data_IF_743694641554
#
_entry.id   IF_743694641554
#
_cell.length_a   1.000
_cell.length_b   1.000
_cell.length_c   1.000
_cell.angle_alpha   90.00
_cell.angle_beta   90.00
_cell.angle_gamma   90.00
#
_symmetry.space_group_name_H-M   'P 1'
#
loop_
_entity.id
_entity.type
_entity.pdbx_description
1 polymer ?
#
# COMPACT_ATOMS: atom_id res chain seq x y z
N UNK A 1 -10.55 14.38 9.78
CA UNK A 1 -10.04 13.69 8.78
C UNK A 1 -9.59 13.92 7.47
N UNK A 2 -10.27 14.81 6.44
CA UNK A 2 -9.60 14.45 4.95
C UNK A 2 -8.49 14.91 5.01
N UNK A 3 -8.06 15.96 5.44
CA UNK A 3 -6.68 16.70 5.32
C UNK A 3 -5.34 15.84 5.87
N UNK A 4 -5.98 14.70 6.82
CA UNK A 4 -5.15 13.87 7.41
C UNK A 4 -4.90 12.40 6.52
N UNK A 5 -5.80 12.26 5.55
CA UNK A 5 -5.85 11.18 4.52
C UNK A 5 -5.65 11.62 3.50
N UNK A 6 -5.22 13.08 2.91
CA UNK A 6 -4.75 13.92 1.87
C UNK A 6 -3.07 13.64 1.77
N UNK A 7 -2.57 14.06 3.30
CA UNK A 7 -1.32 13.93 3.91
C UNK A 7 -1.04 12.55 3.49
N UNK A 8 -1.22 11.57 4.26
CA UNK A 8 -1.19 10.09 4.19
C UNK A 8 -0.58 9.44 2.71
N UNK A 9 -1.95 9.86 1.77
CA UNK A 9 -1.45 9.48 0.81
C UNK A 9 -1.01 10.27 -0.05
N UNK A 10 -0.68 11.52 0.33
CA UNK A 10 0.75 12.50 -0.37
C UNK A 10 2.43 11.47 -0.13
N UNK A 11 2.15 11.51 1.08
CA UNK A 11 3.07 10.27 1.81
C UNK A 11 3.47 9.44 0.92
N UNK A 12 2.43 8.76 0.66
CA UNK A 12 2.33 7.33 -0.31
C UNK A 12 3.39 7.79 -1.41
N UNK A 13 2.39 8.70 -2.58
CA UNK A 13 2.70 9.28 -3.40
C UNK A 13 4.52 9.58 -3.44
N UNK A 14 5.04 10.80 -2.66
CA UNK A 14 6.39 11.09 -3.59
C UNK A 14 6.96 10.81 -2.10
N UNK A 15 6.74 10.07 -1.28
CA UNK A 15 8.20 9.36 -0.54
C UNK A 15 8.21 7.96 -0.51
N UNK A 16 6.78 7.47 -0.34
CA UNK A 16 7.19 5.95 -0.19
C UNK A 16 7.09 5.24 -1.43
N UNK A 17 6.34 5.27 -2.55
CA UNK A 17 6.02 4.48 -4.13
C UNK A 17 7.81 5.05 -4.48
N UNK A 18 8.27 6.06 -4.95
CA UNK A 18 9.32 6.25 -5.42
C UNK A 18 10.50 5.66 -4.82
N UNK A 19 10.69 5.68 -3.44
CA UNK A 19 12.09 5.03 -2.44
C UNK A 19 11.58 3.59 -2.51
N UNK A 20 10.32 2.78 -2.67
CA UNK A 20 10.08 1.41 -2.58
C UNK A 20 10.48 1.05 -4.30
N UNK A 21 10.45 1.81 -5.36
CA UNK A 21 10.18 1.53 -6.81
C UNK A 21 11.89 1.41 -6.86
N UNK A 22 12.97 2.06 -5.93
CA UNK A 22 14.40 1.94 -6.15
C UNK A 22 14.76 0.37 -5.68
N UNK A 23 14.23 -0.15 -4.96
CA UNK A 23 14.51 -1.67 -4.25
C UNK A 23 14.11 -2.36 -5.03
N UNK A 24 12.97 -2.19 -6.18
CA UNK A 24 12.58 -3.30 -7.24
C UNK A 24 13.71 -4.01 -8.26
N UNK A 25 13.57 -4.92 -8.92
CA UNK A 25 14.47 -5.58 -10.01
C UNK A 25 14.05 -4.96 -11.42
N UNK A 26 12.61 -4.18 -10.92
CA UNK A 26 12.20 -3.65 -12.60
C UNK A 26 12.72 -1.70 -12.34
N UNK A 27 13.85 -1.67 -11.43
CA UNK A 27 14.54 -0.18 -11.59
C UNK A 27 15.12 0.12 -12.60
N UNK A 28 14.56 1.43 -13.68
CA UNK A 28 14.95 2.10 -14.59
C UNK A 28 15.91 2.73 -13.88
N UNK A 29 16.98 3.45 -15.10
CA UNK A 29 18.53 4.03 -14.88
C UNK A 29 17.97 5.29 -13.49
N UNK A 30 16.88 5.96 -13.55
CA UNK A 30 16.53 6.59 -12.69
C UNK A 30 15.05 6.78 -11.93
N UNK A 31 14.40 6.93 -11.20
CA UNK A 31 13.07 6.43 -10.42
C UNK A 31 12.67 7.89 -10.66
N UNK A 32 13.28 9.30 -11.18
CA UNK A 32 12.89 10.69 -11.03
C UNK A 32 11.86 10.74 -12.14
N UNK A 33 11.76 10.40 -13.03
CA UNK A 33 10.11 10.32 -13.98
C UNK A 33 9.03 10.34 -12.85
N UNK A 34 8.86 9.53 -12.10
CA UNK A 34 8.02 8.86 -10.68
C UNK A 34 7.25 10.32 -10.66
N UNK A 35 7.94 11.21 -10.42
CA UNK A 35 7.61 12.30 -10.09
C UNK A 35 6.85 13.71 -10.72
N UNK A 36 7.20 13.68 -12.07
CA UNK A 36 6.52 14.12 -13.24
C UNK A 36 5.22 13.75 -13.01
N UNK A 37 4.61 12.08 -12.43
CA UNK A 37 3.09 12.06 -12.25
C UNK A 37 2.67 12.23 -11.04
N UNK A 38 3.39 11.49 -9.78
CA UNK A 38 3.34 11.75 -8.57
C UNK A 38 3.08 13.16 -8.03
N UNK A 39 3.86 14.31 -8.75
CA UNK A 39 3.05 15.50 -7.76
C UNK A 39 2.31 16.15 -8.31
N UNK A 40 1.32 15.97 -9.80
CA UNK A 40 0.17 15.96 -10.30
C UNK A 40 -0.55 15.51 -9.49
N UNK A 41 -0.51 14.53 -9.39
CA UNK A 41 -1.56 13.22 -8.24
C UNK A 41 -1.60 14.12 -6.83
N UNK A 42 -0.91 14.30 -6.07
CA UNK A 42 -0.43 14.94 -4.75
C UNK A 42 -1.14 16.05 -4.71
N UNK A 43 -0.85 17.16 -5.88
CA UNK A 43 -1.43 18.32 -5.86
C UNK A 43 -3.10 18.47 -6.15
N UNK A 44 -3.41 17.03 -6.77
CA UNK A 44 -4.74 16.85 -6.95
C UNK A 44 -5.98 16.88 -5.84
N UNK A 45 -5.26 16.68 -4.84
CA UNK A 45 -6.01 16.17 -3.15
C UNK A 45 -6.16 17.68 -2.69
N UNK A 46 -4.91 18.54 -2.62
CA UNK A 46 -5.49 19.82 -2.41
C UNK A 46 -6.47 21.12 -2.84
N UNK A 47 -6.51 20.56 -4.13
CA UNK A 47 -7.50 21.24 -4.96
C UNK A 47 -9.04 20.88 -4.58
N UNK A 48 -10.02 21.95 -5.43
CA UNK A 48 -11.43 21.88 -5.66
C UNK A 48 -11.46 20.68 -6.19
N UNK A 49 -12.35 19.99 -5.72
CA UNK A 49 -13.02 18.83 -6.98
C UNK A 49 -13.54 19.57 -8.10
N UNK A 50 -12.76 19.45 -9.57
CA UNK A 50 -13.42 19.81 -10.66
C UNK A 50 -12.49 19.67 -11.75
N UNK A 51 -12.30 20.02 -12.93
CA UNK A 51 -12.00 19.64 -14.01
C UNK A 51 -10.02 19.75 -14.33
N UNK A 52 -9.46 20.52 -12.98
CA UNK A 52 -8.32 20.72 -13.06
C UNK A 52 -7.70 19.39 -12.03
N UNK A 53 -8.46 19.45 -10.58
CA UNK A 53 -8.16 18.25 -10.19
C UNK A 53 -7.94 16.57 -10.91
N UNK A 54 -9.35 16.55 -11.95
CA UNK A 54 -9.47 15.25 -12.65
C UNK A 54 -8.25 15.05 -13.73
N UNK A 55 -8.04 15.99 -14.36
CA UNK A 55 -6.82 16.05 -15.09
C UNK A 55 -5.40 15.83 -14.50
N UNK A 56 -5.20 16.38 -13.46
CA UNK A 56 -3.98 16.04 -12.26
C UNK A 56 -4.01 14.52 -11.97
N UNK A 57 -5.06 14.36 -11.00
CA UNK A 57 -5.16 12.82 -10.83
C UNK A 57 -5.36 11.97 -12.25
N UNK A 58 -5.45 12.38 -13.32
CA UNK A 58 -5.49 11.74 -14.73
C UNK A 58 -3.85 11.24 -15.28
N UNK A 59 -3.32 12.41 -15.08
CA UNK A 59 -1.85 12.46 -14.91
C UNK A 59 -1.26 11.60 -14.31
N UNK A 60 -1.46 11.34 -13.22
CA UNK A 60 -1.13 10.59 -11.61
C UNK A 60 -1.53 8.55 -12.20
N UNK A 61 -2.82 8.71 -12.63
CA UNK A 61 -3.01 7.24 -13.00
C UNK A 61 -2.16 6.89 -14.66
N UNK A 62 -1.62 7.69 -15.16
CA UNK A 62 -0.84 7.76 -16.60
C UNK A 62 0.77 7.09 -15.97
N UNK A 63 1.32 7.57 -14.68
CA UNK A 63 2.19 6.99 -14.51
C UNK A 63 1.98 5.79 -13.46
N UNK A 64 0.75 5.33 -13.21
CA UNK A 64 0.76 3.72 -12.60
C UNK A 64 0.32 3.03 -13.70
N UNK A 65 0.14 3.49 -14.71
CA UNK A 65 -0.15 2.17 -16.34
C UNK A 65 1.49 2.25 -16.38
N UNK A 66 2.19 3.07 -16.41
CA UNK A 66 3.61 3.00 -16.83
C UNK A 66 4.42 1.45 -15.56
N UNK A 67 4.06 1.42 -14.41
CA UNK A 67 4.15 0.41 -13.53
C UNK A 67 3.78 -1.12 -14.07
N UNK A 68 2.35 -0.62 -14.85
CA UNK A 68 1.79 -2.36 -14.80
C UNK A 68 2.72 -2.66 -15.95
N UNK A 69 2.67 -1.95 -17.14
CA UNK A 69 4.01 -1.99 -18.37
C UNK A 69 5.11 -2.51 -17.65
N UNK A 70 5.89 -2.25 -16.68
CA UNK A 70 7.21 -2.13 -15.88
C UNK A 70 6.76 -3.86 -15.52
N UNK A 71 6.35 -4.32 -14.86
CA UNK A 71 5.09 -5.35 -14.48
C UNK A 71 5.36 -6.42 -15.75
N UNK A 72 4.48 -6.33 -16.48
CA UNK A 72 4.52 -7.07 -17.81
C UNK A 72 5.51 -7.80 -18.71
N UNK A 73 6.40 -6.37 -18.80
CA UNK A 73 7.70 -6.38 -19.05
C UNK A 73 8.88 -7.38 -18.55
N UNK A 74 8.47 -7.32 -17.25
CA UNK A 74 9.17 -8.00 -16.54
C UNK A 74 8.79 -9.48 -16.46
N UNK A 75 7.40 -9.85 -16.50
CA UNK A 75 7.01 -11.24 -16.73
C UNK A 75 7.49 -11.64 -18.19
N UNK A 76 7.13 -11.23 -18.66
CA UNK A 76 7.40 -11.40 -20.00
C UNK A 76 9.03 -11.60 -20.41
N UNK A 77 10.23 -11.17 -19.78
CA UNK A 77 11.21 -11.53 -19.76
C UNK A 77 11.67 -12.70 -19.40
N UNK A 78 10.61 -13.02 -18.24
CA UNK A 78 11.37 -14.12 -17.26
C UNK A 78 10.89 -15.27 -17.57
N UNK A 79 9.46 -15.47 -17.66
CA UNK A 79 8.33 -15.91 -18.14
C UNK A 79 7.94 -17.17 -16.74
N UNK A 80 8.06 -17.23 -15.95
CA UNK A 80 8.11 -17.46 -14.33
C UNK A 80 7.11 -16.98 -13.56
N UNK A 81 6.60 -17.25 -13.04
CA UNK A 81 5.44 -17.57 -11.71
C UNK A 81 5.87 -17.94 -10.12
N UNK A 82 6.98 -17.45 -10.23
CA UNK A 82 7.30 -17.93 -8.38
C UNK A 82 6.63 -17.06 -7.67
N UNK A 83 6.10 -17.77 -6.47
CA UNK A 83 5.71 -16.82 -4.88
C UNK A 83 6.10 -15.01 -4.35
N UNK A 84 7.46 -15.26 -5.12
CA UNK A 84 8.37 -13.63 -4.58
C UNK A 84 7.45 -12.96 -5.86
N UNK A 85 7.22 -13.34 -7.08
CA UNK A 85 7.01 -12.44 -8.32
C UNK A 85 5.51 -12.66 -8.29
N UNK A 86 4.84 -13.07 -7.46
CA UNK A 86 3.04 -12.42 -7.33
C UNK A 86 3.18 -11.37 -6.17
N UNK A 87 4.06 -11.18 -5.16
CA UNK A 87 4.49 -9.74 -4.56
C UNK A 87 4.94 -8.36 -4.84
N UNK A 88 5.94 -8.92 -6.05
CA UNK A 88 6.26 -7.90 -7.39
C UNK A 88 5.07 -7.69 -8.17
N UNK A 89 4.75 -7.86 -8.54
CA UNK A 89 3.52 -7.95 -9.61
C UNK A 89 2.16 -6.83 -8.68
N UNK A 90 2.00 -7.17 -7.59
CA UNK A 90 0.98 -6.72 -6.21
C UNK A 90 1.64 -5.59 -6.72
N UNK A 91 2.93 -5.34 -5.99
CA UNK A 91 3.19 -3.93 -5.51
C UNK A 91 3.30 -2.72 -6.69
N UNK A 92 3.36 -3.80 -7.87
CA UNK A 92 3.27 -2.44 -9.77
C UNK A 92 2.09 -2.56 -10.28
N UNK A 93 0.99 -2.71 -9.69
CA UNK A 93 -0.63 -2.94 -10.31
C UNK A 93 -0.99 -2.11 -9.16
N UNK A 94 -1.13 -2.30 -7.77
CA UNK A 94 -2.44 -1.75 -7.13
C UNK A 94 -2.32 -0.69 -7.22
N UNK A 95 -0.81 0.69 -7.31
CA UNK A 95 -1.30 1.80 -7.72
C UNK A 95 -2.16 2.50 -8.51
N UNK A 96 -2.54 1.50 -9.64
CA UNK A 96 -3.61 1.86 -10.29
C UNK A 96 -4.70 1.80 -10.09
N UNK A 97 -5.51 0.70 -8.43
CA UNK A 97 -6.09 0.95 -8.40
C UNK A 97 -6.52 2.39 -7.32
N UNK A 98 -5.74 2.61 -6.62
CA UNK A 98 -5.38 3.83 -5.94
C UNK A 98 -5.63 4.83 -6.88
N UNK A 99 -4.90 4.84 -8.46
CA UNK A 99 -5.11 5.88 -9.00
C UNK A 99 -6.68 5.83 -9.62
N UNK A 100 -7.13 5.36 -9.99
CA UNK A 100 -8.50 5.13 -10.14
C UNK A 100 -9.25 5.81 -9.68
N UNK A 101 -9.57 5.24 -8.17
CA UNK A 101 -10.13 5.65 -7.16
C UNK A 101 -10.06 7.14 -7.04
N UNK A 102 -9.13 7.55 -7.04
CA UNK A 102 -8.70 9.05 -6.85
C UNK A 102 -9.22 9.90 -8.32
N UNK A 103 -9.15 9.19 -9.42
CA UNK A 103 -9.71 10.21 -10.79
C UNK A 103 -11.39 9.84 -10.61
N UNK A 104 -11.94 9.43 -10.17
CA UNK A 104 -13.33 8.60 -9.70
C UNK A 104 -13.35 9.83 -8.67
N UNK A 105 -13.17 9.56 -7.43
CA UNK A 105 -13.17 10.86 -6.65
C UNK A 105 -12.95 12.36 -6.69
N UNK A 106 -12.12 12.58 -7.54
CA UNK A 106 -11.87 13.88 -7.61
C UNK A 106 -13.16 14.24 -8.93
N UNK A 107 -13.28 13.84 -9.90
CA UNK A 107 -14.98 14.02 -10.58
C UNK A 107 -16.36 13.77 -10.02
N UNK A 108 -16.38 13.72 -8.69
CA UNK A 108 -17.14 13.22 -7.22
C UNK A 108 -18.16 11.70 -8.07
N UNK A 109 -17.97 11.02 -8.53
CA UNK A 109 -18.71 10.16 -9.43
C UNK A 109 -18.21 8.76 -8.42
N UNK A 110 -19.21 8.12 -7.74
CA UNK A 110 -19.21 7.03 -7.05
C UNK A 110 -19.01 5.57 -8.24
N UNK A 111 -17.50 5.51 -8.34
CA UNK A 111 -17.41 4.33 -8.78
C UNK A 111 -17.62 3.04 -8.41
N UNK A 112 -18.27 2.40 -9.27
CA UNK A 112 -19.44 1.01 -8.56
C UNK A 112 -20.00 1.37 -7.78
N UNK A 113 -20.33 2.09 -7.79
CA UNK A 113 -21.57 2.80 -6.29
C UNK A 113 -20.87 3.13 -4.42
N UNK A 114 -19.33 3.08 -4.52
CA UNK A 114 -18.71 3.36 -3.78
C UNK A 114 -19.00 4.69 -3.44
N UNK A 115 -19.11 5.26 -2.08
CA UNK A 115 -19.29 6.75 -1.97
C UNK A 115 -17.58 7.32 -1.75
N UNK A 116 -17.80 9.07 -1.94
CA UNK A 116 -16.38 9.13 -1.88
C UNK A 116 -15.42 9.15 -1.09
N UNK A 117 -15.93 8.68 0.39
CA UNK A 117 -15.20 8.78 1.51
C UNK A 117 -14.07 6.97 1.23
N UNK A 118 -14.95 6.82 0.61
CA UNK A 118 -14.57 5.05 0.90
C UNK A 118 -13.37 5.24 -0.80
N UNK A 119 -13.62 5.82 -1.75
CA UNK A 119 -12.72 5.75 -2.95
C UNK A 119 -11.51 6.49 -2.07
N UNK A 120 -12.31 7.56 -1.30
CA UNK A 120 -10.59 8.29 -0.70
C UNK A 120 -9.72 7.88 0.00
N UNK A 121 -10.28 6.96 0.76
CA UNK A 121 -10.07 5.45 1.46
C UNK A 121 -9.19 4.65 0.69
N UNK A 122 -9.52 4.54 -0.12
CA UNK A 122 -9.11 3.10 -1.00
C UNK A 122 -7.68 3.62 -1.89
N UNK A 123 -8.07 5.10 -1.99
CA UNK A 123 -6.46 5.50 -2.28
C UNK A 123 -5.34 5.46 -0.95
N UNK A 124 -5.65 5.76 -0.25
CA UNK A 124 -4.48 5.56 1.07
C UNK A 124 -4.32 3.82 1.22
N UNK A 125 -5.45 3.37 1.30
CA UNK A 125 -5.43 1.69 1.49
C UNK A 125 -4.38 1.01 0.34
N UNK A 126 -4.41 1.13 -0.82
CA UNK A 126 -3.31 0.53 -1.95
C UNK A 126 -2.53 1.50 -2.29
N UNK A 127 -1.74 2.30 -1.46
CA UNK A 127 -0.56 2.57 -1.40
C UNK A 127 0.08 2.22 -0.40
N UNK A 128 -0.15 1.80 0.89
CA UNK A 128 0.30 1.20 1.72
C UNK A 128 -0.07 -0.43 2.10
N UNK A 129 -1.39 -0.99 2.09
CA UNK A 129 -1.73 -2.43 2.26
C UNK A 129 -1.59 -3.34 0.74
N UNK A 130 -1.71 -2.26 -0.55
CA UNK A 130 -1.17 -2.50 -2.14
C UNK A 130 0.26 -2.76 -2.29
N UNK A 131 0.81 -1.91 -2.59
CA UNK A 131 2.17 -1.37 -2.66
C UNK A 131 2.80 -1.59 -1.55
N UNK A 132 2.91 -0.86 -0.38
CA UNK A 132 4.46 -1.01 0.66
C UNK A 132 4.44 -2.62 0.87
N UNK A 133 3.26 -2.98 1.35
CA UNK A 133 3.31 -4.39 1.92
C UNK A 133 3.18 -5.22 0.86
N UNK A 134 3.08 -5.26 -0.40
CA UNK A 134 3.27 -6.26 -1.32
C UNK A 134 4.57 -6.19 -1.94
N UNK A 135 5.60 -4.87 -1.46
CA UNK A 135 6.68 -4.61 -1.79
C UNK A 135 7.65 -5.31 -0.58
N UNK A 136 7.04 -5.21 0.88
CA UNK A 136 7.66 -5.77 1.73
C UNK A 136 7.89 -6.96 1.76
N UNK A 137 6.87 -7.76 1.52
CA UNK A 137 6.93 -9.19 0.95
C UNK A 137 7.09 -9.75 -0.19
N UNK A 138 7.93 -9.03 -1.09
CA UNK A 138 8.82 -9.06 -1.88
C UNK A 138 9.85 -9.26 -1.68
N UNK A 139 10.36 -8.27 -0.67
CA UNK A 139 11.79 -7.85 0.03
C UNK A 139 12.02 -8.89 1.09
N UNK A 140 10.98 -9.19 1.61
CA UNK A 140 11.01 -10.24 2.99
C UNK A 140 11.62 -12.08 2.66
N UNK A 141 11.88 -12.47 1.38
CA UNK A 141 11.71 -13.38 0.57
C UNK A 141 11.34 -14.64 0.90
N UNK A 142 10.27 -14.16 2.05
CA UNK A 142 9.02 -15.62 2.54
C UNK A 142 8.53 -16.04 1.75
N UNK A 143 8.33 -16.87 0.94
CA UNK A 143 7.12 -17.57 0.08
C UNK A 143 5.89 -17.40 0.83
N UNK A 144 5.72 -17.48 1.88
CA UNK A 144 4.30 -17.59 2.45
C UNK A 144 3.75 -16.29 2.49
N UNK A 145 4.72 -14.69 2.76
CA UNK A 145 4.41 -13.39 3.00
C UNK A 145 4.10 -12.99 1.67
N UNK A 146 4.69 -13.66 0.73
CA UNK A 146 5.09 -13.43 -0.72
C UNK A 146 3.17 -13.65 -1.31
N UNK A 147 2.57 -14.45 -0.96
CA UNK A 147 1.85 -14.83 -1.46
C UNK A 147 0.54 -14.36 -0.55
N UNK A 148 0.69 -14.80 0.72
CA UNK A 148 -0.64 -14.41 1.20
C UNK A 148 -1.01 -12.92 1.41
N UNK A 149 -0.48 -12.15 1.59
CA UNK A 149 -0.26 -10.72 1.48
C UNK A 149 -1.04 -9.84 0.43
N UNK A 150 -1.00 -10.64 -0.92
CA UNK A 150 -1.30 -10.03 -2.27
C UNK A 150 -2.91 -11.07 -2.56
N UNK A 151 -2.70 -12.13 -1.64
CA UNK A 151 -4.08 -13.00 -1.43
C UNK A 151 -5.12 -12.18 -0.26
N UNK A 152 -4.45 -11.50 0.80
CA UNK A 152 -4.99 -10.67 1.06
C UNK A 152 -5.83 -9.79 0.80
N UNK A 153 -4.69 -8.81 0.47
CA UNK A 153 -5.34 -8.08 -0.57
C UNK A 153 -6.44 -8.09 -1.18
N UNK A 154 -6.08 -8.66 -2.13
CA UNK A 154 -7.09 -9.10 -3.17
C UNK A 154 -8.73 -9.38 -2.36
N UNK A 155 -8.27 -10.61 -1.45
CA UNK A 155 -9.90 -10.79 -0.81
C UNK A 155 -10.52 -9.56 0.01
N UNK A 156 -9.77 -8.51 0.87
CA UNK A 156 -10.35 -7.42 1.12
C UNK A 156 -11.07 -7.02 0.39
N UNK A 157 -10.11 -6.04 -1.01
CA UNK A 157 -11.02 -6.02 -2.30
C UNK A 157 -12.30 -6.07 -2.70
N UNK A 158 -11.84 -7.78 -2.55
CA UNK A 158 -13.39 -8.18 -3.68
C UNK A 158 -14.50 -8.04 -2.08
N UNK A 159 -14.23 -8.04 -0.86
CA UNK A 159 -14.93 -7.71 0.26
C UNK A 159 -15.86 -6.77 0.28
N UNK A 160 -15.62 -5.64 -0.52
CA UNK A 160 -15.99 -3.87 -0.86
C UNK A 160 -17.45 -4.75 -1.56
N UNK A 161 -17.52 -5.82 -2.62
CA UNK A 161 -18.13 -5.90 -3.71
C UNK A 161 -18.86 -7.41 -3.44
N UNK A 162 -18.59 -7.97 -1.91
CA UNK A 162 -19.17 -8.94 -1.73
C UNK A 162 -20.07 -9.33 -0.61
N UNK A 163 -19.17 -8.52 0.00
CA UNK A 163 -20.00 -8.27 2.03
C UNK A 163 -19.04 -8.79 3.02
N UNK A 164 -19.07 -8.06 4.14
CA UNK A 164 -18.09 -8.08 5.34
C UNK A 164 -17.38 -9.30 5.55
N UNK A 165 -18.35 -10.45 5.58
CA UNK A 165 -17.59 -11.73 6.09
C UNK A 165 -16.45 -12.08 4.97
N UNK A 166 -16.46 -11.69 3.36
CA UNK A 166 -15.25 -11.65 2.81
C UNK A 166 -14.19 -10.48 3.31
N UNK A 167 -14.46 -9.69 3.47
CA UNK A 167 -13.48 -8.19 4.09
C UNK A 167 -12.91 -8.83 5.21
N UNK A 168 -13.59 -9.73 6.05
CA UNK A 168 -12.99 -10.03 7.46
C UNK A 168 -11.92 -11.40 6.96
N UNK A 169 -12.75 -12.35 6.22
CA UNK A 169 -11.51 -13.70 5.86
C UNK A 169 -9.85 -12.77 4.99
N UNK A 170 -10.30 -11.75 4.82
CA UNK A 170 -9.18 -11.44 3.45
C UNK A 170 -8.69 -10.55 4.64
N UNK A 171 -8.78 -9.84 5.72
CA UNK A 171 -8.49 -9.38 6.50
C UNK A 171 -7.53 -10.36 7.38
N UNK A 172 -7.92 -11.20 7.26
CA UNK A 172 -7.48 -12.32 8.39
C UNK A 172 -5.59 -13.08 7.59
N UNK A 173 -6.40 -13.43 6.48
CA UNK A 173 -5.36 -13.71 5.74
C UNK A 173 -3.95 -12.75 5.47
N UNK A 174 -4.27 -11.51 5.18
CA UNK A 174 -3.34 -10.39 5.13
C UNK A 174 -2.71 -10.04 6.49
N UNK A 175 -3.53 -10.18 7.43
CA UNK A 175 -2.81 -9.96 9.15
C UNK A 175 -1.85 -11.14 8.72
N UNK A 176 -2.20 -12.54 9.19
CA UNK A 176 -1.06 -13.51 8.73
C UNK A 176 0.08 -13.50 7.91
N UNK A 177 0.00 -12.94 6.68
CA UNK A 177 0.88 -12.37 6.04
C UNK A 177 1.59 -11.49 6.25
N UNK A 178 0.73 -10.18 7.29
CA UNK A 178 2.04 -8.66 7.40
C UNK A 178 2.27 -9.22 8.66
N UNK A 179 2.22 -10.57 9.50
CA UNK A 179 2.89 -10.87 10.71
C UNK A 179 4.62 -11.76 9.99
N UNK A 180 4.14 -12.08 9.30
CA UNK A 180 5.11 -12.57 8.76
C UNK A 180 6.51 -12.03 8.29
N UNK A 181 6.03 -10.69 7.64
CA UNK A 181 6.72 -9.47 7.12
C UNK A 181 7.34 -9.13 8.39
N UNK A 182 6.53 -8.71 9.57
CA UNK A 182 7.08 -7.92 10.82
C UNK A 182 8.03 -9.22 11.23
N UNK A 183 7.84 -10.53 10.95
CA UNK A 183 8.55 -11.71 11.70
C UNK A 183 10.06 -11.53 11.00
N UNK A 184 10.20 -11.25 9.44
CA UNK A 184 11.09 -11.13 8.44
C UNK A 184 11.76 -9.57 8.76
N UNK A 185 11.56 -8.86 9.09
CA UNK A 185 11.54 -7.31 9.76
C UNK A 185 12.91 -7.84 10.71
N UNK A 186 11.76 -8.38 11.76
CA UNK A 186 12.58 -9.01 13.24
C UNK A 186 13.56 -9.69 12.95
N UNK A 187 14.22 -10.49 12.26
CA UNK A 187 15.18 -11.21 11.95
C UNK A 187 16.44 -10.31 11.40
N UNK A 188 15.93 -9.85 10.50
CA UNK A 188 16.81 -8.51 9.94
C UNK A 188 17.81 -7.83 10.83
N UNK A 189 16.97 -7.01 12.00
CA UNK A 189 17.56 -6.04 12.78
C UNK A 189 18.49 -6.85 13.78
N UNK A 190 18.49 -8.04 13.84
CA UNK A 190 18.98 -8.19 14.62
C UNK A 190 20.61 -8.42 13.76
N UNK A 191 21.08 -8.23 12.84
CA UNK A 191 22.02 -8.18 11.85
C UNK A 191 22.50 -6.96 11.34
N UNK A 192 21.54 -5.56 11.52
CA UNK A 192 21.74 -4.17 10.96
C UNK A 192 22.41 -3.56 12.32
N UNK A 193 23.17 -2.59 11.88
CA UNK A 193 23.66 -1.86 12.46
C UNK A 193 21.98 -0.61 12.90
N UNK A 194 22.57 0.12 14.46
CA UNK A 194 21.73 0.38 15.45
C UNK A 194 20.46 1.36 14.66
N UNK A 195 20.74 2.08 13.64
CA UNK A 195 19.91 3.36 12.99
C UNK A 195 18.95 2.18 11.72
N UNK A 196 19.48 1.44 11.22
CA UNK A 196 18.77 0.82 10.86
C UNK A 196 17.41 -0.62 11.04
N UNK A 197 18.60 -0.89 12.31
CA UNK A 197 17.90 -2.02 13.81
C UNK A 197 16.80 -1.35 14.25
N UNK A 198 16.75 0.28 14.51
CA UNK A 198 15.62 1.02 14.83
C UNK A 198 14.18 0.94 14.06
N UNK A 199 14.91 0.89 12.46
CA UNK A 199 13.88 1.42 11.69
C UNK A 199 13.11 0.46 11.16
N UNK A 200 13.97 -1.19 11.12
CA UNK A 200 13.63 -2.75 11.19
C UNK A 200 12.32 -2.73 12.36
N UNK A 201 12.80 -2.75 13.51
CA UNK A 201 11.92 -2.99 14.52
C UNK A 201 10.76 -2.35 14.62
N UNK A 202 10.82 -1.08 14.86
CA UNK A 202 9.51 0.35 14.48
C UNK A 202 8.29 -0.47 13.37
N UNK A 203 9.20 -0.69 12.46
CA UNK A 203 8.62 -1.11 11.00
C UNK A 203 7.61 -2.80 11.64
N UNK A 204 8.17 -3.49 12.14
CA UNK A 204 7.50 -4.96 12.53
C UNK A 204 6.92 -4.62 13.13
N UNK A 205 6.90 -4.17 14.18
CA UNK A 205 6.42 -3.94 15.61
C UNK A 205 5.13 -3.45 15.60
N UNK A 206 5.14 -2.56 14.76
CA UNK A 206 3.83 -1.81 14.54
C UNK A 206 2.87 -2.50 13.65
N UNK A 207 3.04 -3.65 12.60
CA UNK A 207 2.56 -4.57 11.78
C UNK A 207 1.34 -5.48 12.93
N UNK A 208 2.28 -5.74 14.04
CA UNK A 208 1.59 -6.63 15.15
C UNK A 208 0.46 -5.38 15.41
N UNK A 209 0.48 -4.15 16.19
CA UNK A 209 -0.52 -3.85 16.22
C UNK A 209 -1.59 -3.18 15.33
N UNK A 210 -1.47 -2.46 14.35
CA UNK A 210 -1.85 -2.36 12.96
C UNK A 210 -2.89 -3.18 12.71
N UNK A 211 -2.56 -4.63 12.35
CA UNK A 211 -3.16 -5.79 11.75
C UNK A 211 -4.14 -6.41 13.46
N UNK A 212 -4.17 -6.42 14.10
CA UNK A 212 -5.16 -6.59 15.20
C UNK A 212 -6.60 -5.64 15.03
N UNK A 213 -6.03 -4.08 14.74
CA UNK A 213 -6.83 -3.06 14.24
C UNK A 213 -7.86 -3.19 13.70
N UNK A 214 -6.97 -3.73 12.18
CA UNK A 214 -7.92 -4.29 11.24
C UNK A 214 -8.61 -5.22 11.69
N UNK A 215 -8.02 -6.83 11.66
CA UNK A 215 -9.21 -8.04 12.46
C UNK A 215 -10.26 -7.62 12.95
N UNK A 216 -10.47 -6.62 13.76
CA UNK A 216 -11.02 -6.03 15.08
C UNK A 216 -12.36 -5.28 14.43
N UNK A 217 -11.68 -4.44 13.46
CA UNK A 217 -12.63 -3.45 12.64
C UNK A 217 -13.34 -4.55 11.70
N UNK A 218 -12.75 -5.10 10.52
CA UNK A 218 -13.27 -6.48 10.07
C UNK A 218 -14.48 -7.05 10.91
N UNK A 219 -13.88 -7.32 12.09
CA UNK A 219 -15.15 -8.75 12.62
C UNK A 219 -16.12 -7.99 13.50
N UNK A 220 -16.06 -6.44 13.65
CA UNK A 220 -17.09 -5.56 13.95
C UNK A 220 -18.38 -5.63 13.41
N UNK A 221 -17.59 -5.31 11.87
CA UNK A 221 -19.00 -5.49 10.81
C UNK A 221 -19.77 -7.16 10.48
N UNK A 222 -19.31 -7.99 11.00
CA UNK A 222 -19.71 -9.44 11.06
C UNK A 222 -20.42 -9.53 12.28
N UNK A 223 -19.84 -9.14 12.95
CA UNK A 223 -20.19 -9.82 14.80
C UNK A 223 -20.53 -8.55 15.63
N UNK A 224 -21.19 -8.30 15.89
CA UNK A 224 -21.89 -6.81 16.85
C UNK A 224 -20.94 -6.99 18.37
N UNK A 225 -19.71 -6.55 17.83
CA UNK A 225 -18.47 -6.45 18.94
C UNK A 225 -18.09 -5.11 18.80
N UNK A 226 -17.54 -4.36 19.58
CA UNK A 226 -17.33 -3.12 19.54
C UNK A 226 -16.10 -3.46 18.87
N UNK A 227 -15.54 -2.00 17.85
CA UNK A 227 -14.86 -1.57 16.83
C UNK A 227 -14.43 -0.19 17.30
N UNK A 228 -13.06 0.51 16.67
CA UNK A 228 -12.99 1.83 16.65
C UNK A 228 -13.54 2.31 15.16
N UNK A 229 -14.34 3.43 15.80
CA UNK A 229 -14.66 4.42 14.23
C UNK A 229 -13.97 4.99 13.46
N UNK A 230 -14.51 4.65 11.97
CA UNK A 230 -13.95 4.91 11.13
C UNK A 230 -12.49 6.38 11.46
N UNK A 231 -12.59 7.22 11.96
CA UNK A 231 -12.07 8.39 12.26
C UNK A 231 -10.59 8.31 12.85
N UNK A 232 -10.92 7.23 13.83
CA UNK A 232 -10.23 6.89 14.78
C UNK A 232 -9.03 5.59 13.96
N UNK A 233 -9.68 4.94 13.45
CA UNK A 233 -9.25 3.74 12.17
C UNK A 233 -8.14 4.73 11.21
N UNK A 234 -8.23 5.31 10.68
CA UNK A 234 -7.74 6.38 9.81
C UNK A 234 -6.57 6.81 10.92
N UNK A 235 -6.74 7.56 11.90
CA UNK A 235 -5.83 8.21 12.81
C UNK A 235 -4.92 7.08 13.69
N UNK A 236 -5.49 5.94 13.70
CA UNK A 236 -4.52 5.09 14.06
C UNK A 236 -3.93 3.96 13.45
N UNK A 237 -4.53 3.24 13.13
CA UNK A 237 -4.07 2.38 11.91
C UNK A 237 -3.45 2.54 10.88
N UNK A 238 -4.26 3.58 9.89
CA UNK A 238 -3.55 4.57 9.06
C UNK A 238 -2.28 5.18 9.20
N UNK A 239 -2.59 6.40 9.62
CA UNK A 239 -0.85 6.74 10.19
C UNK A 239 0.06 5.68 10.65
N UNK A 240 -0.35 5.25 11.42
CA UNK A 240 0.63 3.69 12.03
C UNK A 240 1.18 2.91 10.80
N UNK A 241 0.30 2.46 10.35
CA UNK A 241 0.79 1.93 8.95
C UNK A 241 1.57 2.60 7.80
N UNK A 242 1.39 4.16 7.85
CA UNK A 242 1.87 5.29 6.78
C UNK A 242 3.15 5.38 7.02
N UNK A 243 3.21 5.54 8.63
CA UNK A 243 4.95 6.67 8.92
C UNK A 243 5.77 5.12 9.69
N UNK A 244 4.79 4.26 10.65
CA UNK A 244 5.89 3.33 11.29
C UNK A 244 6.10 2.15 10.67
N UNK A 245 4.89 1.53 9.57
CA UNK A 245 5.13 0.61 9.01
C UNK A 245 6.00 1.09 7.35
N UNK A 246 5.39 1.78 6.74
CA UNK A 246 5.66 1.49 5.30
C UNK A 246 7.13 2.54 5.07
N UNK A 247 7.09 3.57 5.71
CA UNK A 247 8.50 5.02 5.69
C UNK A 247 9.32 3.73 6.30
N UNK A 248 9.19 3.55 7.35
CA UNK A 248 10.66 2.85 8.07
C UNK A 248 11.27 1.86 7.87
N UNK A 249 9.77 0.94 7.35
CA UNK A 249 10.46 -0.29 6.23
C UNK A 249 11.38 -0.06 5.36
N UNK A 250 10.29 0.82 3.91
CA UNK A 250 10.87 1.27 2.69
C UNK A 250 12.55 2.24 2.89
N UNK A 251 12.70 2.61 4.84
CA UNK A 251 14.32 3.75 4.53
C UNK A 251 14.84 2.26 5.20
N UNK A 252 14.62 1.50 5.87
CA UNK A 252 15.47 0.63 6.54
C UNK A 252 16.21 -0.30 5.33
N UNK A 253 15.42 -0.58 4.50
CA UNK A 253 16.02 -1.36 3.25
C UNK A 253 16.87 -0.21 2.14
N UNK A 254 16.67 0.44 1.98
CA UNK A 254 17.32 1.42 1.35
C UNK A 254 18.67 1.91 2.21
N UNK A 255 18.91 1.53 3.39
CA UNK A 255 20.17 1.78 4.09
C UNK A 255 20.74 0.41 4.12
N UNK A 256 19.84 -0.56 3.64
CA UNK A 256 20.63 -2.11 3.13
C UNK A 256 21.15 -2.41 2.55
N UNK A 257 20.71 -1.26 1.29
CA UNK A 257 21.51 -1.65 -0.35
C UNK A 257 22.52 -0.47 -0.52
N UNK A 258 22.95 0.04 0.47
CA UNK A 258 23.73 1.31 0.25
C UNK A 258 25.27 1.06 1.13
N UNK A 259 24.68 0.29 2.40
CA UNK A 259 26.00 -0.40 2.63
C UNK A 259 26.65 -1.44 2.12
#
# INVERSE_FOLDING_TARGET
MILLVHAVVSLGMLIVVPLGLTLLPTRTTSTRWWFAFAVPGAVSLWLPRGAVSITLASVYFAGTVVLIALAARHFLSHRALQTRQIALYTALVTPSIAALALVAERSSYELFGFNLTVLSLTVAHFHFAGFAAALMAYLSADGLAAVSVPLGTGLVLLGFFLGDPVELAGAVVLTAGMWLVGWSLWRRSRRADRSTAILLVVSGSVLVVTMLLAVSWALGHVVDTPYLPLEWMVATHGVANAVGFALCGVLAMRREEAG
#
